data_IF_750003068229
#
_entry.id   IF_750003068229
#
_cell.length_a   1.000
_cell.length_b   1.000
_cell.length_c   1.000
_cell.angle_alpha   90.00
_cell.angle_beta   90.00
_cell.angle_gamma   90.00
#
_symmetry.space_group_name_H-M   'P 1'
#
loop_
_entity.id
_entity.type
_entity.pdbx_description
1 polymer ?
#
# COMPACT_ATOMS: atom_id res chain seq x y z
N UNK A 1 11.14 -16.53 7.24
CA UNK A 1 9.71 -15.97 6.94
C UNK A 1 9.00 -14.73 6.78
N UNK A 2 8.00 -15.06 6.04
CA UNK A 2 7.74 -13.72 5.22
C UNK A 2 5.89 -13.54 5.53
N UNK A 3 4.79 -12.78 5.27
CA UNK A 3 3.99 -12.41 5.67
C UNK A 3 3.30 -12.32 3.95
N UNK A 4 2.46 -12.81 3.71
CA UNK A 4 1.86 -13.03 2.30
C UNK A 4 0.34 -12.20 2.61
N UNK A 5 0.09 -11.70 2.00
CA UNK A 5 -1.28 -10.67 1.83
C UNK A 5 -2.14 -10.28 0.24
N UNK A 6 -3.03 -10.82 -0.08
CA UNK A 6 -3.71 -10.85 -0.60
C UNK A 6 -4.01 -9.27 -1.15
N UNK A 7 -4.94 -8.86 -0.37
CA UNK A 7 -5.32 -7.54 -0.58
C UNK A 7 -4.49 -6.29 -0.67
N UNK A 8 -4.24 -5.60 -1.71
CA UNK A 8 -3.05 -4.91 -2.09
C UNK A 8 -3.16 -3.51 -0.92
N UNK A 9 -4.50 -3.26 -0.19
CA UNK A 9 -4.29 -1.92 0.40
C UNK A 9 -4.15 -2.50 2.07
N UNK A 10 -4.36 -3.85 2.03
CA UNK A 10 -4.36 -4.66 3.66
C UNK A 10 -2.82 -4.57 3.72
N UNK A 11 -2.35 -4.68 2.49
CA UNK A 11 -0.70 -5.28 2.70
C UNK A 11 0.13 -3.91 2.73
N UNK A 12 -0.09 -2.73 2.27
CA UNK A 12 0.27 -1.34 2.25
C UNK A 12 -0.23 -1.24 3.89
N UNK A 13 -1.54 -1.31 4.51
CA UNK A 13 -1.90 -1.08 5.69
C UNK A 13 -0.63 -1.75 7.14
N UNK A 14 -0.36 -3.20 6.41
CA UNK A 14 0.22 -3.75 7.79
C UNK A 14 1.04 -3.51 7.35
N UNK A 15 1.95 -3.29 6.37
CA UNK A 15 3.47 -2.43 6.21
C UNK A 15 3.68 -1.83 6.70
N UNK A 16 2.59 -0.81 6.98
CA UNK A 16 3.19 0.52 7.64
C UNK A 16 2.67 0.45 9.38
N UNK A 17 1.66 -0.33 9.54
CA UNK A 17 1.59 -0.62 11.29
C UNK A 17 2.65 -1.51 11.20
N UNK A 18 3.70 -2.09 10.92
CA UNK A 18 5.14 -3.27 11.69
C UNK A 18 6.19 -2.13 11.01
N UNK A 19 6.07 -1.11 10.56
CA UNK A 19 7.22 -0.25 10.71
C UNK A 19 6.94 0.74 11.74
N UNK A 20 8.76 0.63 12.23
CA UNK A 20 9.21 1.49 13.55
C UNK A 20 9.72 3.07 12.73
N UNK A 21 9.54 4.10 13.45
CA UNK A 21 10.32 5.47 13.50
C UNK A 21 11.68 4.73 12.72
N UNK A 22 11.91 5.13 11.47
CA UNK A 22 13.47 5.06 11.34
C UNK A 22 13.21 3.92 9.77
N UNK A 23 12.63 3.19 9.72
CA UNK A 23 12.37 2.25 8.78
C UNK A 23 11.84 2.59 7.54
N UNK A 24 11.92 2.04 6.16
CA UNK A 24 12.15 2.17 5.00
C UNK A 24 10.87 1.26 4.32
N UNK A 25 9.77 1.66 4.12
CA UNK A 25 8.59 1.08 3.13
C UNK A 25 9.20 1.03 1.94
N UNK A 26 9.18 -0.03 1.23
CA UNK A 26 9.72 0.74 -0.73
C UNK A 26 8.06 -0.53 -0.89
N UNK A 27 7.56 0.32 -1.87
CA UNK A 27 6.18 -0.31 -2.57
C UNK A 27 6.58 -0.46 -4.15
N UNK A 28 6.84 -1.33 -4.51
CA UNK A 28 6.73 -1.27 -5.67
C UNK A 28 6.12 -2.09 -6.89
N UNK A 29 5.96 -2.23 -7.80
CA UNK A 29 5.52 -2.72 -9.15
C UNK A 29 4.69 -1.69 -9.77
N UNK A 30 3.84 -0.70 -9.28
CA UNK A 30 2.52 0.06 -9.82
C UNK A 30 3.48 1.17 -10.30
N UNK A 31 4.31 1.93 -9.84
CA UNK A 31 5.09 3.56 -9.73
C UNK A 31 3.65 4.11 -9.68
N UNK A 32 3.82 5.03 -11.07
CA UNK A 32 2.90 6.07 -10.70
C UNK A 32 1.26 5.75 -11.45
N UNK A 33 0.97 4.41 -11.55
CA UNK A 33 -0.45 3.79 -11.83
C UNK A 33 -1.60 4.16 -10.50
N UNK A 34 -2.91 4.41 -11.33
CA UNK A 34 -3.79 4.71 -9.81
C UNK A 34 -5.10 4.19 -10.56
N UNK A 35 -5.25 2.82 -10.85
CA UNK A 35 -5.62 1.93 -10.62
C UNK A 35 -4.95 0.45 -10.47
N UNK A 36 -6.16 -0.48 -9.87
CA UNK A 36 -5.36 -1.90 -10.09
C UNK A 36 -7.03 -2.51 -10.90
N UNK A 37 -6.28 -3.04 -12.09
CA UNK A 37 -6.66 -4.43 -12.59
C UNK A 37 -7.10 -5.51 -11.99
N UNK A 38 -8.15 -5.76 -11.52
CA UNK A 38 -8.93 -6.73 -11.32
C UNK A 38 -9.49 -7.44 -12.26
N UNK A 39 -9.71 -8.48 -12.99
CA UNK A 39 -10.16 -9.59 -13.86
C UNK A 39 -10.52 -8.59 -15.21
N UNK A 40 -9.73 -7.86 -15.85
CA UNK A 40 -9.79 -6.93 -16.93
C UNK A 40 -10.40 -5.47 -16.00
N UNK A 41 -11.10 -5.65 -15.12
CA UNK A 41 -11.97 -4.36 -14.67
C UNK A 41 -11.16 -3.22 -13.86
N UNK A 42 -10.86 -1.54 -13.90
CA UNK A 42 -10.02 -1.17 -13.44
C UNK A 42 -10.69 -0.06 -12.35
N UNK A 43 -10.43 -0.77 -11.29
CA UNK A 43 -10.87 -0.02 -10.04
C UNK A 43 -9.55 1.53 -9.75
N UNK A 44 -10.00 2.30 -9.26
CA UNK A 44 -9.66 3.31 -8.55
C UNK A 44 -8.71 3.20 -7.36
N UNK A 45 -7.55 3.38 -7.32
CA UNK A 45 -6.69 2.40 -6.66
C UNK A 45 -5.12 3.38 -6.58
N UNK A 46 -4.73 4.39 -6.05
CA UNK A 46 -3.41 5.13 -6.06
C UNK A 46 -2.78 4.33 -4.37
N UNK A 47 -1.39 3.75 -4.95
CA UNK A 47 0.05 3.44 -3.60
C UNK A 47 -0.27 4.55 -2.67
N UNK A 48 0.33 5.70 -3.30
CA UNK A 48 0.71 6.87 -2.64
C UNK A 48 -0.53 7.69 -2.28
N UNK A 49 -1.51 7.32 -2.19
CA UNK A 49 -2.91 7.91 -1.55
C UNK A 49 -3.02 7.64 -0.58
N UNK A 50 -2.96 6.24 -0.45
CA UNK A 50 -3.37 5.27 0.71
C UNK A 50 -1.95 5.52 1.67
N UNK A 51 -0.65 5.71 1.33
CA UNK A 51 0.16 5.64 1.77
C UNK A 51 0.42 7.39 2.78
N UNK A 52 -0.15 8.37 2.07
CA UNK A 52 0.08 9.73 2.69
C UNK A 52 -1.75 10.00 3.32
N UNK A 53 -2.60 9.15 3.46
CA UNK A 53 -3.88 8.78 4.20
C UNK A 53 -2.87 7.95 5.51
N UNK A 54 -2.53 7.16 5.75
CA UNK A 54 -2.12 6.54 6.83
C UNK A 54 -0.37 6.70 7.44
N UNK A 55 -0.04 7.85 6.95
CA UNK A 55 1.41 8.73 7.68
C UNK A 55 1.02 9.52 7.94
N UNK A 56 -0.48 10.43 7.81
CA UNK A 56 -0.54 11.89 8.19
C UNK A 56 -1.94 11.28 9.00
N UNK A 57 -2.29 10.38 8.90
CA UNK A 57 -3.67 10.01 9.64
C UNK A 57 -2.64 9.39 11.39
N UNK A 58 -1.79 10.86 11.77
CA UNK A 58 -1.81 10.76 13.48
C UNK A 58 -2.57 10.07 14.30
N UNK A 59 -2.41 8.67 14.63
CA UNK A 59 -2.57 8.07 15.98
C UNK A 59 -1.56 8.91 16.86
#
# INVERSE_FOLDING_TARGET
>A
KSVSITDRRDAITTAVSMANPEDIILIAGKGHEKCQDINGVKYPFDDKEILKKLLNSNL
#
